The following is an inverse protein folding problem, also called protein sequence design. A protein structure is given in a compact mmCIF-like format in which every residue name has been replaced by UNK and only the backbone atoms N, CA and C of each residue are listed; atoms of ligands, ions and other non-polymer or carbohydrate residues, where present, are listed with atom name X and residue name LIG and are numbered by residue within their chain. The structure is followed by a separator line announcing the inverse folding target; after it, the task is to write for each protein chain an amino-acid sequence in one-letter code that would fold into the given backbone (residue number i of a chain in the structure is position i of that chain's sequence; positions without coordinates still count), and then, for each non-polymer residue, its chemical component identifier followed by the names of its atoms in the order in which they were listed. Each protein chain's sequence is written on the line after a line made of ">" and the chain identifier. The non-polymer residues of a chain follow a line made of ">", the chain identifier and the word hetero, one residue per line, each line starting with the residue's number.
data_IF_199127057878
#
_entry.id   IF_199127057878
#
_cell.length_a   1.000
_cell.length_b   1.000
_cell.length_c   1.000
_cell.angle_alpha   90.00
_cell.angle_beta   90.00
_cell.angle_gamma   90.00
#
_symmetry.space_group_name_H-M   'P 1'
#
loop_
_entity.id
_entity.type
_entity.pdbx_description
1 polymer ?
#
# COMPACT_ATOMS: atom_id res chain seq x y z
N UNK A 1 -0.18 -0.83 11.38
CA UNK A 1 -0.89 0.97 11.48
C UNK A 1 0.32 1.46 11.87
N UNK A 2 0.48 2.72 11.15
CA UNK A 2 1.82 3.93 11.29
C UNK A 2 0.88 4.96 11.75
N UNK A 3 -0.01 5.02 12.76
CA UNK A 3 -1.22 5.85 13.38
C UNK A 3 -1.94 6.15 14.56
N UNK A 4 -1.16 6.92 14.85
CA UNK A 4 -1.70 7.44 16.81
C UNK A 4 -2.78 8.50 16.99
N UNK A 5 -3.51 7.77 16.93
CA UNK A 5 -4.59 9.04 17.38
C UNK A 5 -4.28 9.60 19.01
N UNK A 6 -3.86 11.21 18.78
CA UNK A 6 -4.53 11.99 20.43
C UNK A 6 -5.49 12.15 21.11
N UNK A 7 -5.46 12.08 22.42
CA UNK A 7 -6.88 12.14 23.00
C UNK A 7 -7.80 13.51 22.65
N UNK A 8 -7.26 14.87 21.62
CA UNK A 8 -7.75 15.95 21.38
C UNK A 8 -8.24 15.44 19.90
N UNK A 9 -8.05 13.96 19.50
CA UNK A 9 -8.61 13.64 18.24
C UNK A 9 -7.44 13.60 16.66
N UNK A 10 -6.61 14.43 17.43
CA UNK A 10 -5.14 14.58 16.17
C UNK A 10 -4.55 13.52 16.01
N UNK A 11 -4.44 13.32 14.49
CA UNK A 11 -3.26 12.18 14.05
C UNK A 11 -2.19 12.59 14.15
N UNK A 12 -1.39 11.29 14.55
CA UNK A 12 0.09 11.24 14.53
C UNK A 12 0.59 10.22 13.43
N UNK A 13 1.31 10.42 12.11
CA UNK A 13 1.66 9.40 11.43
C UNK A 13 3.61 9.20 11.85
N UNK A 14 3.60 7.81 12.09
CA UNK A 14 4.56 6.86 12.78
C UNK A 14 5.55 6.29 11.57
N UNK A 15 6.89 5.94 11.55
CA UNK A 15 7.46 5.18 10.49
C UNK A 15 7.44 5.48 9.41
N UNK A 16 8.44 6.50 8.67
CA UNK A 16 8.52 7.45 7.88
C UNK A 16 9.92 6.10 6.91
N UNK A 17 9.86 4.97 7.64
CA UNK A 17 11.18 4.47 6.66
C UNK A 17 11.06 3.83 5.19
N UNK A 18 9.70 4.37 4.85
CA UNK A 18 9.08 3.94 3.32
C UNK A 18 9.05 5.35 2.48
N UNK A 19 9.51 6.40 3.28
CA UNK A 19 9.62 8.23 2.88
C UNK A 19 10.03 8.19 1.76
N UNK A 20 9.96 8.35 0.64
CA UNK A 20 10.25 9.30 -0.87
C UNK A 20 9.56 10.00 -1.79
N UNK A 21 10.27 10.63 -1.64
CA UNK A 21 9.70 11.43 -3.23
C UNK A 21 9.19 11.24 -4.08
N UNK A 22 7.45 11.39 -3.71
CA UNK A 22 6.78 10.36 -5.00
C UNK A 22 5.25 11.47 -4.76
N UNK A 23 4.99 10.94 -5.90
CA UNK A 23 3.28 11.74 -6.05
C UNK A 23 2.13 11.19 -4.66
N UNK A 24 1.54 12.27 -4.23
CA UNK A 24 0.74 12.12 -3.18
C UNK A 24 -0.15 10.59 -3.79
N UNK A 25 -0.68 10.83 -4.81
CA UNK A 25 -1.55 9.78 -5.06
C UNK A 25 -0.99 8.03 -4.37
N UNK A 26 0.02 7.72 -4.77
CA UNK A 26 0.58 7.10 -3.75
C UNK A 26 0.52 6.48 -2.64
N UNK A 27 0.76 7.34 -1.61
CA UNK A 27 -0.08 7.35 -0.17
C UNK A 27 -1.37 7.14 -0.19
N UNK A 28 -2.44 7.96 -1.21
CA UNK A 28 -3.73 7.37 -0.78
C UNK A 28 -3.84 5.85 -1.55
N UNK A 29 -3.03 5.51 -2.52
CA UNK A 29 -2.89 4.26 -2.77
C UNK A 29 -3.02 3.14 -1.88
N UNK A 30 -1.71 3.62 -1.01
CA UNK A 30 -1.34 2.09 0.23
C UNK A 30 -2.62 2.57 1.48
N UNK A 31 -2.57 3.91 1.51
CA UNK A 31 -3.44 3.76 2.75
C UNK A 31 -4.76 2.41 2.31
N UNK A 32 -5.78 3.15 0.87
CA UNK A 32 -6.59 2.55 0.61
C UNK A 32 -6.74 1.53 0.64
N UNK A 33 -5.40 0.39 0.13
CA UNK A 33 -4.98 -0.80 -0.40
C UNK A 33 -4.62 -1.84 0.64
N UNK A 34 -3.82 -1.33 2.01
CA UNK A 34 -2.90 -1.89 2.80
C UNK A 34 -3.58 -1.61 4.07
N UNK A 35 -4.55 -0.71 4.67
CA UNK A 35 -5.23 0.21 5.96
C UNK A 35 -6.37 -0.04 6.20
N UNK A 36 -7.35 -0.69 5.29
CA UNK A 36 -8.63 -0.91 5.06
C UNK A 36 -8.56 -2.56 4.56
N UNK A 37 -9.85 -2.85 5.28
CA UNK A 37 -10.87 -4.29 4.56
C UNK A 37 -11.15 -3.87 3.43
N UNK A 38 -11.49 -4.85 2.88
CA UNK A 38 -11.74 -4.84 0.95
C UNK A 38 -12.97 -3.96 1.25
N UNK A 39 -14.10 -4.58 2.11
CA UNK A 39 -15.33 -4.30 2.09
C UNK A 39 -15.25 -2.97 2.42
N UNK A 40 -14.51 -2.24 3.84
CA UNK A 40 -14.65 -0.78 4.14
C UNK A 40 -14.14 0.05 3.12
N UNK A 41 -12.94 -0.68 1.99
CA UNK A 41 -12.09 0.39 0.88
C UNK A 41 -13.31 0.58 0.06
N UNK A 42 -14.08 -0.72 -0.76
CA UNK A 42 -15.44 -0.85 -1.41
C UNK A 42 -16.26 0.46 -0.76
N UNK A 43 -16.60 0.42 0.45
CA UNK A 43 -17.62 1.31 0.81
C UNK A 43 -17.15 2.98 0.89
N UNK A 44 -16.25 3.08 1.39
CA UNK A 44 -15.93 4.34 1.18
C UNK A 44 -14.70 4.69 0.29
N UNK A 45 -14.58 4.20 -1.18
CA UNK A 45 -13.39 4.76 -1.87
C UNK A 45 -13.68 6.06 -2.69
N UNK A 46 -14.28 6.30 -3.20
CA UNK A 46 -14.96 6.85 -4.11
C UNK A 46 -15.30 8.50 -2.76
N UNK A 47 -15.81 8.57 -2.08
CA UNK A 47 -15.87 10.01 -0.95
C UNK A 47 -14.54 10.24 -0.38
N UNK A 48 -13.45 9.03 -0.20
CA UNK A 48 -12.15 9.27 0.09
C UNK A 48 -11.50 9.82 -0.48
N UNK A 49 -11.39 9.36 -1.87
CA UNK A 49 -10.69 10.04 -2.94
C UNK A 49 -11.22 11.60 -3.51
N UNK A 50 -12.56 11.88 -3.35
CA UNK A 50 -13.05 13.22 -3.40
C UNK A 50 -12.69 13.64 -2.38
N UNK A 51 -12.69 13.31 -1.18
CA UNK A 51 -12.24 14.03 0.00
C UNK A 51 -10.82 14.66 -0.04
N UNK A 52 -9.68 13.82 -0.79
CA UNK A 52 -8.76 13.77 -0.88
C UNK A 52 -8.59 15.03 -2.32
N UNK A 53 -8.92 14.49 -2.82
CA UNK A 53 -8.60 15.62 -4.23
C UNK A 53 -9.24 17.03 -3.89
N UNK A 54 -10.36 17.32 -2.73
CA UNK A 54 -11.09 18.21 -2.60
C UNK A 54 -10.07 19.03 -1.92
N UNK A 55 -8.91 18.47 -0.65
CA UNK A 55 -8.14 19.09 0.24
C UNK A 55 -6.55 19.29 -0.68
N UNK A 56 -6.61 18.46 -1.84
CA UNK A 56 -5.51 19.45 -2.52
C UNK A 56 -5.71 20.69 -3.39
N UNK A 57 -7.10 20.63 -4.00
CA UNK A 57 -7.21 22.17 -4.29
C UNK A 57 -7.39 23.03 -3.38
N UNK A 58 -8.31 22.84 -2.40
CA UNK A 58 -7.93 23.72 -1.34
C UNK A 58 -7.15 24.18 -0.47
N UNK A 59 -6.20 23.00 -1.06
CA UNK A 59 -3.97 23.55 -0.41
C UNK A 59 -3.83 24.42 -1.66
N UNK A 60 -4.27 24.62 -3.04
CA UNK A 60 -3.74 25.57 -3.67
C UNK A 60 -3.00 24.68 -4.87
N UNK A 61 -3.18 23.44 -5.13
CA UNK A 61 -3.02 21.97 -6.22
C UNK A 61 -3.73 23.18 -7.03
N UNK A 62 -3.40 23.50 -8.23
CA UNK A 62 -4.17 23.58 -9.77
C UNK A 62 -3.52 22.60 -10.92
N UNK A 63 -3.93 22.75 -11.79
CA UNK A 63 -3.47 22.03 -12.97
C UNK A 63 -3.29 20.57 -12.65
N UNK A 64 -4.24 20.08 -11.87
CA UNK A 64 -4.41 18.68 -11.45
C UNK A 64 -5.72 18.02 -11.34
N UNK A 65 -6.23 17.16 -12.47
CA UNK A 65 -7.54 17.00 -12.74
C UNK A 65 -7.27 15.92 -11.19
N UNK A 66 -9.15 15.04 -11.33
CA UNK A 66 -9.52 13.95 -10.93
C UNK A 66 -9.22 12.90 -11.47
N UNK A 67 -9.03 12.85 -12.98
CA UNK A 67 -9.00 12.02 -13.53
C UNK A 67 -7.27 11.62 -13.66
N UNK A 68 -6.64 12.78 -13.76
CA UNK A 68 -5.16 12.52 -13.27
C UNK A 68 -4.55 11.83 -12.01
N UNK A 69 -5.45 11.97 -10.66
CA UNK A 69 -5.47 11.89 -9.45
C UNK A 69 -6.24 10.33 -9.87
N UNK A 70 -6.71 9.64 -10.37
CA UNK A 70 -7.10 8.19 -10.73
C UNK A 70 -6.04 7.47 -11.28
N UNK A 71 -5.32 8.19 -12.39
CA UNK A 71 -4.36 7.30 -13.13
C UNK A 71 -3.32 7.23 -12.40
N UNK A 72 -2.86 7.86 -11.25
CA UNK A 72 -1.66 8.19 -10.59
C UNK A 72 -1.92 7.13 -9.38
N UNK A 73 -2.98 7.37 -8.74
CA UNK A 73 -3.62 6.02 -7.75
C UNK A 73 -3.67 4.80 -8.33
N UNK A 74 -4.25 4.53 -9.64
CA UNK A 74 -4.24 3.36 -9.98
C UNK A 74 -2.59 2.52 -10.61
N UNK A 75 -1.82 4.15 -10.70
CA UNK A 75 -0.46 3.52 -10.75
C UNK A 75 0.57 3.03 -9.24
N UNK A 76 -0.23 4.40 -8.23
CA UNK A 76 -0.07 3.81 -6.65
C UNK A 76 -0.47 2.35 -6.00
N UNK A 77 -1.42 1.52 -6.53
CA UNK A 77 -1.99 0.56 -6.17
C UNK A 77 -0.72 -0.65 -6.73
N UNK A 78 -0.20 -0.29 -7.74
CA UNK A 78 0.72 -1.66 -8.88
C UNK A 78 1.96 -1.26 -8.18
N UNK A 79 2.39 -0.13 -7.38
CA UNK A 79 3.74 0.09 -6.42
C UNK A 79 3.33 -0.36 -5.51
N UNK A 80 2.30 -0.23 -4.88
CA UNK A 80 1.87 -0.73 -3.40
C UNK A 80 1.96 -2.31 -3.14
N UNK A 81 2.11 -2.94 -4.25
CA UNK A 81 2.29 -4.52 -3.72
C UNK A 81 3.45 -4.92 -4.06
N UNK A 82 4.48 -3.80 -4.10
CA UNK A 82 6.06 -4.19 -3.96
C UNK A 82 6.25 -4.90 -2.62
N UNK A 83 5.09 -3.61 -1.47
CA UNK A 83 5.30 -4.33 0.02
C UNK A 83 4.79 -5.25 0.70
N UNK A 84 4.33 -5.97 0.47
CA UNK A 84 3.90 -7.31 0.88
C UNK A 84 4.99 -8.44 0.11
N UNK A 85 5.46 -8.24 -1.69
CA UNK A 85 6.26 -8.58 -1.88
C UNK A 85 7.67 -8.91 -1.46
N UNK A 86 8.03 -7.84 -0.94
CA UNK A 86 8.88 -7.41 0.08
C UNK A 86 9.09 -8.10 1.24
N UNK A 87 8.21 -7.96 2.16
CA UNK A 87 7.39 -8.57 3.20
C UNK A 87 7.55 -10.07 2.82
N UNK A 88 7.67 -10.36 2.00
CA UNK A 88 7.37 -12.36 1.65
C UNK A 88 9.01 -12.69 1.47
N UNK A 89 9.87 -12.31 0.90
CA UNK A 89 11.04 -11.99 0.44
C UNK A 89 11.94 -12.12 2.39
N UNK A 90 11.23 -11.48 2.95
CA UNK A 90 12.40 -11.12 3.86
C UNK A 90 11.98 -11.98 5.17
N UNK A 91 10.73 -12.38 5.37
CA UNK A 91 10.29 -13.49 5.41
C UNK A 91 11.03 -15.14 5.30
N UNK A 92 11.70 -15.04 3.62
CA UNK A 92 12.17 -16.46 3.28
C UNK A 92 13.38 -16.13 3.84
N UNK A 93 14.60 -14.51 3.73
CA UNK A 93 15.29 -14.68 4.38
C UNK A 93 15.68 -15.22 5.71
N UNK A 94 14.88 -14.99 6.41
CA UNK A 94 14.86 -15.06 8.10
C UNK A 94 14.68 -16.73 8.60
N UNK A 95 13.81 -17.34 7.55
CA UNK A 95 14.03 -18.59 7.73
C UNK A 95 14.82 -19.58 7.13
N UNK A 96 15.41 -19.45 6.23
CA UNK A 96 16.91 -19.70 5.38
C UNK A 96 18.01 -19.40 6.33
N UNK A 97 17.80 -18.38 7.32
CA UNK A 97 19.14 -18.25 8.17
C UNK A 97 19.01 -18.32 9.72
N UNK A 98 17.45 -19.22 9.71
CA UNK A 98 17.59 -19.52 10.83
C UNK A 98 17.65 -18.65 12.24
N UNK A 99 17.33 -17.59 11.89
CA UNK A 99 17.03 -15.96 12.77
C UNK A 99 18.00 -15.90 13.85
N UNK A 100 19.34 -16.98 14.00
CA UNK A 100 20.23 -16.50 14.86
C UNK A 100 19.86 -17.12 15.87
N UNK A 101 18.88 -17.99 16.01
CA UNK A 101 18.32 -18.96 17.28
C UNK A 101 19.11 -19.77 17.94
N UNK A 102 19.28 -19.60 19.14
CA UNK A 102 20.43 -20.83 19.84
C UNK A 102 19.42 -21.09 21.06
N UNK A 103 18.91 -21.21 21.12
CA UNK A 103 17.71 -21.62 22.64
C UNK A 103 16.04 -22.05 21.84
N UNK A 104 15.47 -23.28 22.27
CA UNK A 104 14.52 -23.72 22.69
C UNK A 104 13.20 -22.25 22.46
N UNK A 105 13.63 -21.90 23.42
CA UNK A 105 12.60 -20.40 23.92
C UNK A 105 12.60 -19.33 22.18
N UNK A 106 13.69 -19.41 21.92
CA UNK A 106 13.76 -18.19 21.06
C UNK A 106 13.08 -18.70 19.14
N UNK A 107 13.59 -20.15 20.09
CA UNK A 107 13.12 -20.76 18.26
C UNK A 107 11.51 -21.20 18.05
N UNK A 108 10.66 -21.11 19.95
CA UNK A 108 9.05 -21.09 19.77
C UNK A 108 9.14 -19.37 19.72
N UNK A 109 9.09 -18.24 20.16
CA UNK A 109 9.23 -17.28 20.01
C UNK A 109 9.28 -16.98 18.02
N UNK A 110 10.59 -17.33 17.63
CA UNK A 110 10.68 -17.10 15.86
C UNK A 110 9.25 -17.77 15.08
N UNK A 111 8.99 -19.06 15.28
CA UNK A 111 7.83 -19.73 14.35
C UNK A 111 6.74 -18.98 14.47
N UNK A 112 6.80 -18.20 15.98
CA UNK A 112 5.10 -17.38 16.62
C UNK A 112 5.10 -15.93 15.21
N UNK A 113 6.58 -15.64 15.58
CA UNK A 113 6.74 -13.99 15.01
C UNK A 113 6.58 -14.08 13.03
N UNK A 114 7.50 -15.30 12.63
CA UNK A 114 7.06 -15.75 10.92
C UNK A 114 5.70 -16.41 10.92
N UNK A 115 4.65 -16.99 11.70
CA UNK A 115 3.60 -17.08 11.60
C UNK A 115 2.87 -16.23 11.21
N UNK A 116 2.84 -14.91 12.27
CA UNK A 116 2.19 -13.87 12.33
C UNK A 116 2.66 -13.37 11.37
N UNK A 117 4.12 -12.92 10.66
CA UNK A 117 4.41 -12.15 9.75
C UNK A 117 4.01 -12.45 8.61
N UNK A 118 3.50 -13.93 8.14
CA UNK A 118 2.63 -14.81 7.12
C UNK A 118 1.71 -14.31 6.82
N UNK A 119 0.82 -14.42 7.85
CA UNK A 119 -0.59 -13.69 7.75
C UNK A 119 -0.94 -12.46 7.48
N UNK A 120 -0.10 -11.49 8.14
CA UNK A 120 0.26 -10.32 7.46
C UNK A 120 0.36 -10.02 6.02
N UNK A 121 1.18 -10.72 5.34
CA UNK A 121 1.89 -9.96 3.82
C UNK A 121 0.60 -11.20 3.11
N UNK A 122 -0.34 -12.00 3.70
CA UNK A 122 -1.00 -12.90 2.96
C UNK A 122 -2.09 -11.48 2.82
N UNK A 123 -2.33 -10.90 4.08
CA UNK A 123 -3.64 -10.51 4.13
C UNK A 123 -3.56 -8.87 2.98
N UNK A 124 -2.44 -8.48 3.46
CA UNK A 124 -1.80 -7.23 2.39
C UNK A 124 -1.89 -7.23 0.83
N UNK A 125 -1.08 -8.69 0.52
CA UNK A 125 -1.59 -8.97 -0.76
C UNK A 125 -2.89 -9.10 -1.02
N UNK A 126 -4.27 -9.66 -0.93
CA UNK A 126 -4.99 -10.27 -0.83
C UNK A 126 -6.15 -8.83 -1.14
N UNK A 127 -5.98 -7.91 -0.28
CA UNK A 127 -6.42 -6.74 0.04
C UNK A 127 -6.24 -5.79 -1.81
N UNK A 128 -4.76 -5.82 -1.84
CA UNK A 128 -3.99 -4.60 -2.52
C UNK A 128 -4.55 -5.53 -4.16
N UNK A 129 -4.13 -6.75 -4.28
CA UNK A 129 -4.85 -7.65 -5.67
C UNK A 129 -6.19 -7.03 -5.73
N UNK A 130 -7.37 -7.06 -4.54
CA UNK A 130 -9.08 -6.92 -5.07
C UNK A 130 -8.92 -5.43 -5.28
N UNK A 131 -7.65 -4.26 -4.64
CA UNK A 131 -8.23 -2.99 -4.88
C UNK A 131 -7.41 -2.91 -6.51
N UNK A 132 -6.17 -3.52 -6.74
CA UNK A 132 -6.01 -3.76 -8.51
C UNK A 132 -6.95 -3.67 -9.27
N UNK A 133 -7.55 -4.75 -8.97
CA UNK A 133 -8.97 -5.31 -9.79
C UNK A 133 -10.29 -4.56 -9.62
N UNK A 134 -10.60 -4.09 -8.81
CA UNK A 134 -11.72 -3.69 -8.32
C UNK A 134 -11.70 -2.07 -9.57
N UNK A 135 -10.53 -1.38 -9.60
CA UNK A 135 -9.69 0.06 -9.60
C UNK A 135 -9.48 -0.61 -11.68
N UNK A 136 -9.67 -1.77 -11.91
CA UNK A 136 -8.92 -1.56 -13.06
C UNK A 136 -7.14 -1.78 -13.57
N UNK A 137 -6.32 -1.31 -12.74
CA UNK A 137 -5.12 -0.96 -12.22
C UNK A 137 -4.30 -1.71 -12.75
N UNK A 138 -4.25 -3.00 -13.41
CA UNK A 138 -3.91 -3.85 -14.25
C UNK A 138 -3.79 -3.97 -15.48
N UNK A 139 -4.54 -3.00 -15.96
CA UNK A 139 -4.88 -2.64 -17.18
C UNK A 139 -3.80 -1.15 -18.19
N UNK A 140 -3.25 -0.45 -16.73
CA UNK A 140 -3.07 0.36 -17.27
C UNK A 140 -0.96 0.16 -17.36
N UNK A 141 -0.80 -1.49 -17.02
CA UNK A 141 0.63 -1.72 -17.24
C UNK A 141 0.53 -2.49 -19.01
N UNK A 142 -0.86 -2.37 -19.45
CA UNK A 142 -0.94 -3.05 -20.82
C UNK A 142 -1.04 -1.33 -22.13
N UNK A 143 -1.86 0.06 -21.16
CA UNK A 143 -1.64 1.18 -21.70
C UNK A 143 -0.26 1.49 -21.72
N UNK A 144 0.48 1.02 -21.14
CA UNK A 144 2.09 1.41 -20.77
C UNK A 144 3.17 1.10 -22.01
N UNK A 145 2.93 -0.10 -22.22
CA UNK A 145 3.54 -1.30 -22.52
C UNK A 145 2.71 -0.99 -24.51
N UNK A 146 1.63 -0.72 -24.61
CA UNK A 146 1.41 0.23 -25.73
C UNK A 146 2.06 1.28 -26.54
N UNK A 147 1.95 2.08 -25.46
CA UNK A 147 2.39 3.59 -25.83
C UNK A 147 3.46 3.59 -26.18
N UNK A 148 4.81 2.51 -25.04
CA UNK A 148 6.27 2.20 -25.74
C UNK A 148 6.39 1.96 -27.07
N UNK A 149 5.21 1.21 -27.73
CA UNK A 149 5.01 -0.22 -28.68
C UNK A 149 5.40 1.13 -30.36
N UNK A 150 4.25 2.37 -29.71
CA UNK A 150 4.01 3.13 -30.61
C UNK A 150 5.16 4.25 -30.54
N UNK A 151 5.85 4.84 -29.76
CA UNK A 151 6.99 5.58 -29.69
C UNK A 151 8.20 5.27 -30.45
N UNK A 152 7.97 3.82 -30.89
CA UNK A 152 9.45 3.38 -31.60
C UNK A 152 9.28 2.87 -32.48
#
# INVERSE_FOLDING_TARGET
>A
ENFMFREDGSLVVLDWQLAHAGGGAQDLAYFLSQNLTVEARREHQESLIDTYFGELVAGGVADYSREQLMRDFRAGLLVAMTIPVNGIRTLDDVTESGGGVTTEEERALLERALASGLQLVTTMSERNVAAIFDNDAHLLLQELAASNASSS
#
